data_IF_428237331061
#
_entry.id   IF_428237331061
#
_cell.length_a   1.000
_cell.length_b   1.000
_cell.length_c   1.000
_cell.angle_alpha   90.00
_cell.angle_beta   90.00
_cell.angle_gamma   90.00
#
_symmetry.space_group_name_H-M   'P 1'
#
loop_
_entity.id
_entity.type
_entity.pdbx_description
1 polymer ?
#
# COMPACT_ATOMS: atom_id res chain seq x y z
N UNK A 1 12.72 -0.37 -8.57
CA UNK A 1 13.38 -1.27 -7.53
C UNK A 1 13.14 -2.73 -7.95
N UNK A 2 13.63 -3.71 -8.09
CA UNK A 2 13.30 -5.16 -7.85
C UNK A 2 12.53 -5.89 -6.72
N UNK A 3 11.35 -5.90 -6.53
CA UNK A 3 10.98 -6.55 -5.49
C UNK A 3 10.83 -8.14 -5.77
N UNK A 4 10.91 -8.32 -4.06
CA UNK A 4 11.24 -9.92 -3.65
C UNK A 4 9.95 -10.30 -3.09
N UNK A 5 9.55 -11.71 -3.69
CA UNK A 5 8.00 -12.32 -3.41
C UNK A 5 8.58 -12.59 -1.49
N UNK A 6 8.95 -12.40 -0.40
CA UNK A 6 8.99 -12.28 0.55
C UNK A 6 8.36 -10.60 1.02
N UNK A 7 8.52 -9.99 0.30
CA UNK A 7 7.69 -8.55 0.26
C UNK A 7 6.40 -8.64 0.31
N UNK A 8 5.78 -9.59 -0.37
CA UNK A 8 4.54 -9.58 -0.95
C UNK A 8 3.67 -10.64 -0.52
N UNK A 9 2.17 -10.19 -0.18
CA UNK A 9 1.11 -11.11 0.30
C UNK A 9 0.51 -11.42 -1.16
N UNK A 10 -0.63 -12.64 -1.30
CA UNK A 10 -1.83 -12.63 -2.80
C UNK A 10 -2.70 -11.03 -2.10
N UNK A 11 -3.26 -10.57 -2.93
CA UNK A 11 -4.18 -9.22 -3.22
C UNK A 11 -3.10 -8.28 -3.24
N UNK A 12 -1.41 -8.28 -3.12
CA UNK A 12 -1.00 -6.70 -2.96
C UNK A 12 -1.28 -6.18 -3.93
N UNK A 13 -0.89 -4.78 -4.32
CA UNK A 13 -1.71 -4.07 -5.66
C UNK A 13 0.25 -3.74 -5.93
N UNK A 14 0.23 -4.29 -7.28
CA UNK A 14 1.62 -3.99 -8.32
C UNK A 14 1.38 -3.29 -9.27
N UNK A 15 2.47 -2.76 -9.82
CA UNK A 15 2.73 -2.40 -11.12
C UNK A 15 3.16 -3.63 -12.02
N UNK A 16 2.45 -3.62 -13.13
CA UNK A 16 2.48 -5.19 -13.76
C UNK A 16 2.99 -4.49 -15.36
N UNK A 17 4.12 -4.58 -15.87
CA UNK A 17 4.93 -4.20 -17.13
C UNK A 17 4.77 -5.65 -18.25
N UNK A 18 3.57 -5.97 -19.27
CA UNK A 18 4.23 -6.92 -19.66
C UNK A 18 5.11 -6.22 -21.01
N UNK A 19 6.33 -7.05 -21.30
CA UNK A 19 7.01 -6.64 -22.41
C UNK A 19 7.09 -6.99 -23.85
N UNK A 20 5.88 -7.94 -23.85
CA UNK A 20 5.91 -8.62 -24.42
C UNK A 20 5.59 -8.12 -25.98
N UNK A 21 4.58 -6.93 -25.86
CA UNK A 21 3.79 -6.19 -26.35
C UNK A 21 4.51 -4.79 -26.39
N UNK A 22 4.71 -4.63 -27.55
CA UNK A 22 6.04 -3.27 -27.38
C UNK A 22 4.69 -2.21 -27.32
N UNK A 23 3.84 -2.47 -26.73
CA UNK A 23 3.41 -1.11 -25.47
C UNK A 23 3.60 -1.53 -24.41
N UNK A 24 4.22 -0.27 -23.67
CA UNK A 24 4.50 -0.12 -22.43
C UNK A 24 3.28 0.04 -21.32
N UNK A 25 2.41 -0.66 -20.89
CA UNK A 25 1.66 -0.58 -19.98
C UNK A 25 1.71 -0.68 -18.64
N UNK A 26 1.66 -0.03 -17.89
CA UNK A 26 2.07 -0.46 -16.20
C UNK A 26 0.72 -0.21 -15.94
N UNK A 27 0.07 -1.67 -15.72
CA UNK A 27 -1.54 -2.06 -14.86
C UNK A 27 -1.09 -2.10 -13.49
N UNK A 28 -1.83 -1.49 -12.65
CA UNK A 28 -2.19 -1.90 -11.35
C UNK A 28 -2.65 -2.93 -11.31
N UNK A 29 -2.31 -4.36 -10.59
CA UNK A 29 -2.70 -5.21 -10.83
C UNK A 29 -2.21 -6.27 -9.62
N UNK A 30 -3.74 -6.80 -8.53
CA UNK A 30 -3.30 -7.86 -7.48
C UNK A 30 -2.49 -8.46 -7.71
N UNK A 31 -1.86 -9.05 -6.69
CA UNK A 31 -0.73 -10.67 -6.81
C UNK A 31 -1.23 -11.83 -6.61
N UNK A 32 -1.21 -12.62 -7.24
CA UNK A 32 -1.80 -13.74 -6.97
C UNK A 32 -0.98 -14.95 -7.14
N UNK A 33 -0.99 -15.85 -7.07
CA UNK A 33 -0.09 -17.19 -6.56
C UNK A 33 0.93 -17.39 -7.66
N UNK A 34 0.48 -17.43 -8.71
CA UNK A 34 1.40 -17.60 -10.16
C UNK A 34 2.26 -16.59 -10.21
N UNK A 35 1.64 -15.49 -9.74
CA UNK A 35 3.31 -14.27 -9.58
C UNK A 35 4.18 -14.41 -8.60
N UNK A 36 3.42 -14.61 -7.56
CA UNK A 36 4.73 -14.92 -6.57
C UNK A 36 5.45 -16.29 -6.69
N UNK A 37 4.53 -17.41 -7.78
CA UNK A 37 5.32 -18.59 -7.92
C UNK A 37 6.54 -17.73 -9.00
N UNK A 38 6.17 -16.82 -9.74
CA UNK A 38 7.65 -16.23 -10.97
C UNK A 38 8.24 -15.76 -10.30
N UNK A 39 7.92 -14.83 -8.90
CA UNK A 39 9.13 -13.99 -8.45
C UNK A 39 9.94 -14.98 -7.74
N UNK A 40 9.74 -16.25 -7.18
CA UNK A 40 10.75 -17.25 -6.35
C UNK A 40 11.11 -17.56 -7.31
N UNK A 41 11.25 -17.62 -8.66
CA UNK A 41 11.85 -18.53 -9.68
C UNK A 41 11.21 -20.09 -9.98
N UNK A 42 10.50 -20.63 -9.15
CA UNK A 42 9.24 -21.60 -9.23
C UNK A 42 9.27 -22.00 -10.74
N UNK A 43 8.60 -20.72 -11.27
CA UNK A 43 8.06 -20.86 -12.67
C UNK A 43 9.31 -19.86 -13.31
N UNK A 44 9.47 -21.02 -14.65
CA UNK A 44 10.70 -20.80 -14.95
C UNK A 44 9.96 -20.52 -17.17
N UNK A 45 9.15 -20.48 -16.88
CA UNK A 45 8.93 -19.48 -18.54
C UNK A 45 8.92 -18.94 -18.63
N UNK A 46 9.50 -18.48 -20.05
CA UNK A 46 10.11 -17.31 -20.26
C UNK A 46 8.90 -16.00 -20.49
N UNK A 47 8.41 -15.68 -19.44
CA UNK A 47 7.19 -14.46 -19.72
C UNK A 47 8.24 -13.06 -19.17
N UNK A 48 8.28 -12.38 -20.32
CA UNK A 48 8.70 -10.85 -20.22
C UNK A 48 8.24 -10.17 -19.05
N UNK A 49 7.55 -10.59 -17.59
CA UNK A 49 6.68 -9.57 -17.04
C UNK A 49 7.26 -9.13 -15.97
N UNK A 50 7.78 -7.98 -15.67
CA UNK A 50 8.36 -6.98 -14.33
C UNK A 50 7.11 -6.79 -13.42
N UNK A 51 7.27 -6.95 -12.40
CA UNK A 51 6.78 -6.37 -11.13
C UNK A 51 7.06 -5.28 -10.46
N UNK A 52 6.19 -3.64 -10.26
CA UNK A 52 7.47 -2.52 -9.65
C UNK A 52 6.63 -2.46 -8.56
N UNK A 53 7.04 -2.25 -7.45
CA UNK A 53 6.19 -1.77 -6.29
C UNK A 53 5.01 -0.46 -6.69
N UNK A 54 3.98 0.09 -6.19
CA UNK A 54 3.59 1.43 -6.67
C UNK A 54 4.12 2.00 -5.12
N UNK A 55 4.18 3.14 -5.65
CA UNK A 55 4.32 4.40 -4.65
C UNK A 55 2.98 4.85 -4.08
N UNK A 56 3.09 4.82 -2.64
CA UNK A 56 1.93 5.61 -1.79
C UNK A 56 1.51 6.89 -2.37
N UNK A 57 0.45 7.19 -2.53
CA UNK A 57 0.37 8.51 -2.88
C UNK A 57 -1.33 8.72 -2.10
N UNK A 58 -1.17 10.44 -1.88
CA UNK A 58 -2.71 10.57 -1.15
C UNK A 58 -3.75 9.77 -1.54
N UNK A 59 -4.33 9.93 -3.38
CA UNK A 59 -5.06 9.40 -3.87
C UNK A 59 -5.51 7.90 -3.38
N UNK A 60 -4.40 7.43 -3.43
CA UNK A 60 -4.04 5.82 -3.18
C UNK A 60 -5.04 5.44 -1.15
N UNK A 61 -4.66 6.56 -0.66
CA UNK A 61 -5.18 6.83 0.28
C UNK A 61 -6.90 7.30 0.84
N UNK A 62 -7.33 7.61 -0.28
CA UNK A 62 -8.65 8.02 -0.25
C UNK A 62 -9.13 6.78 -1.15
N UNK A 63 -8.60 6.45 -2.39
CA UNK A 63 -9.26 4.65 -2.82
C UNK A 63 -9.15 3.95 -1.91
N UNK A 64 -8.71 3.42 -0.74
CA UNK A 64 -8.59 2.72 0.63
C UNK A 64 -9.31 2.97 1.36
N UNK A 65 -10.18 4.52 1.15
CA UNK A 65 -11.27 4.48 2.18
C UNK A 65 -10.74 5.31 3.16
N UNK A 66 -9.69 6.03 3.29
CA UNK A 66 -9.19 6.52 4.23
C UNK A 66 -9.82 8.24 3.94
N UNK A 67 -10.44 8.85 5.10
CA UNK A 67 -10.92 10.03 4.82
C UNK A 67 -10.03 11.17 5.28
N UNK A 68 -9.42 12.12 5.01
CA UNK A 68 -9.22 13.27 5.14
C UNK A 68 -9.47 13.73 6.58
N UNK A 69 -9.04 13.80 7.65
CA UNK A 69 -9.24 14.70 8.60
C UNK A 69 -8.40 16.10 8.95
N UNK A 70 -8.07 16.78 7.88
CA UNK A 70 -6.99 17.69 8.13
C UNK A 70 -7.82 18.56 8.47
N UNK A 71 -7.74 19.33 10.07
CA UNK A 71 -8.32 20.52 10.73
C UNK A 71 -7.32 21.74 10.32
N UNK A 72 -6.20 21.71 9.12
CA UNK A 72 -4.69 22.85 8.97
C UNK A 72 -4.39 23.19 10.31
N UNK A 73 -3.04 24.40 9.42
CA UNK A 73 -2.22 24.66 10.82
C UNK A 73 -1.81 23.68 11.09
N UNK A 74 -1.12 22.35 11.05
CA UNK A 74 -0.07 21.76 10.98
C UNK A 74 1.17 21.15 10.77
N UNK A 75 2.01 20.53 10.74
CA UNK A 75 3.00 20.04 9.96
C UNK A 75 2.23 18.77 9.12
N UNK A 76 1.51 18.03 9.40
CA UNK A 76 1.03 17.13 8.96
C UNK A 76 -0.38 16.91 8.48
N UNK A 77 -0.58 16.44 7.38
CA UNK A 77 -2.06 15.83 6.94
C UNK A 77 -2.54 14.70 7.66
N UNK A 78 -3.52 14.47 8.20
CA UNK A 78 -3.87 13.59 9.03
C UNK A 78 -4.99 12.56 8.04
N UNK A 79 -4.81 11.54 7.64
CA UNK A 79 -6.20 10.50 7.20
C UNK A 79 -6.51 9.28 8.42
N UNK A 80 -7.71 9.20 8.09
CA UNK A 80 -8.04 7.69 9.08
C UNK A 80 -8.97 6.91 8.63
N UNK A 81 -8.92 5.71 8.82
CA UNK A 81 -9.59 4.78 8.91
C UNK A 81 -10.61 4.69 9.31
N UNK A 82 -11.83 5.40 8.86
CA UNK A 82 -13.41 5.96 8.81
C UNK A 82 -14.58 4.94 9.33
N UNK A 83 -14.18 3.61 8.39
CA UNK A 83 -15.17 2.20 8.47
C UNK A 83 -14.67 0.99 9.85
N UNK A 84 -13.41 1.58 10.48
CA UNK A 84 -12.79 0.52 10.88
C UNK A 84 -12.72 0.84 12.52
N UNK A 85 -13.48 1.89 13.07
CA UNK A 85 -13.48 2.63 14.51
C UNK A 85 -12.05 3.16 14.67
N UNK A 86 -11.50 3.70 13.54
CA UNK A 86 -10.29 4.29 13.85
C UNK A 86 -8.93 4.01 14.50
N UNK A 87 -8.42 2.90 14.20
CA UNK A 87 -7.62 1.82 14.29
C UNK A 87 -6.11 2.55 13.27
N UNK A 88 -6.04 2.98 12.22
CA UNK A 88 -5.28 3.31 11.92
C UNK A 88 -5.32 4.71 11.36
N UNK A 89 -4.09 5.60 11.83
CA UNK A 89 -3.73 7.10 11.54
C UNK A 89 -2.94 6.94 10.65
N UNK A 90 -2.82 7.60 9.78
CA UNK A 90 -2.03 7.78 8.58
C UNK A 90 -1.39 9.52 8.34
N UNK A 91 -0.30 10.01 9.05
CA UNK A 91 -0.24 11.37 8.72
C UNK A 91 1.34 11.66 7.70
N UNK A 92 0.45 12.50 6.93
CA UNK A 92 1.37 12.59 6.01
C UNK A 92 2.40 13.92 5.93
N UNK A 93 3.27 13.93 5.92
CA UNK A 93 4.42 15.33 6.63
C UNK A 93 4.72 16.51 5.13
N UNK A 94 3.64 17.51 5.68
CA UNK A 94 3.70 18.54 4.46
C UNK A 94 5.36 19.19 4.14
N UNK A 95 6.50 19.24 4.86
CA UNK A 95 7.66 19.37 4.34
C UNK A 95 8.14 18.37 3.40
N UNK A 96 8.18 17.29 3.50
CA UNK A 96 8.34 16.08 2.30
C UNK A 96 7.81 14.83 2.24
N UNK A 97 6.18 14.82 2.41
CA UNK A 97 5.57 13.69 2.23
C UNK A 97 5.74 12.55 2.37
N UNK A 98 6.67 12.41 3.25
CA UNK A 98 6.75 10.85 4.10
C UNK A 98 5.40 10.79 4.88
N UNK A 99 5.03 9.62 5.13
CA UNK A 99 4.08 9.07 5.55
C UNK A 99 4.14 8.38 7.13
N UNK A 100 4.03 8.64 8.15
CA UNK A 100 4.13 8.22 9.43
C UNK A 100 2.67 7.62 9.79
N UNK A 101 2.94 6.37 10.04
CA UNK A 101 1.78 5.47 10.74
C UNK A 101 1.66 5.27 12.02
N UNK A 102 0.54 6.06 12.91
CA UNK A 102 0.11 5.84 14.10
C UNK A 102 -1.04 5.00 14.49
N UNK A 103 -0.82 3.74 14.73
CA UNK A 103 -1.75 3.15 15.89
C UNK A 103 -2.78 3.11 16.73
N UNK A 104 -3.74 4.06 16.65
CA UNK A 104 -4.59 4.27 17.89
C UNK A 104 -5.81 3.15 18.25
N UNK A 105 -5.37 1.61 18.18
CA UNK A 105 -5.98 0.81 18.51
C UNK A 105 -6.01 1.02 20.24
N UNK A 106 -5.35 1.50 20.84
CA UNK A 106 -4.97 1.46 22.33
C UNK A 106 -5.61 3.36 23.04
N UNK A 107 -6.42 3.12 23.52
CA UNK A 107 -6.86 4.52 24.05
C UNK A 107 -5.13 5.47 24.70
N UNK A 108 -4.49 4.89 24.99
CA UNK A 108 -3.35 5.46 25.27
C UNK A 108 -2.34 5.96 23.98
N UNK A 109 -2.26 7.34 23.92
CA UNK A 109 -1.63 8.49 22.71
C UNK A 109 -0.01 7.41 22.51
N UNK A 110 0.96 6.73 23.72
CA UNK A 110 2.16 6.36 23.44
C UNK A 110 2.49 5.51 22.59
N UNK A 111 1.12 4.62 21.95
CA UNK A 111 1.65 3.64 21.35
C UNK A 111 1.96 3.99 19.88
N UNK A 112 3.39 5.01 19.33
CA UNK A 112 3.97 5.51 18.16
C UNK A 112 4.70 4.12 17.86
N UNK A 113 4.02 3.46 17.04
CA UNK A 113 4.87 2.84 16.05
C UNK A 113 5.06 3.34 14.88
N UNK A 114 5.99 4.45 14.59
CA UNK A 114 6.06 4.87 13.35
C UNK A 114 6.96 3.87 12.56
N UNK A 115 6.73 3.64 11.50
CA UNK A 115 6.71 2.75 10.46
C UNK A 115 7.11 3.86 9.36
N UNK A 116 8.14 3.57 8.41
CA UNK A 116 7.88 4.63 7.27
C UNK A 116 7.52 3.69 6.28
N UNK A 117 6.24 4.06 5.15
CA UNK A 117 5.81 3.51 4.41
C UNK A 117 5.96 4.27 2.99
N UNK A 118 6.53 3.80 1.92
CA UNK A 118 7.02 4.31 0.90
C UNK A 118 5.90 3.57 -0.30
N UNK A 119 5.30 2.61 0.22
CA UNK A 119 4.72 1.65 -1.07
C UNK A 119 3.37 1.39 -0.44
N UNK A 120 2.42 1.16 -1.80
CA UNK A 120 1.02 0.74 -1.68
C UNK A 120 0.77 -0.70 -0.69
N UNK A 121 1.60 -2.00 -1.32
CA UNK A 121 1.84 -3.06 -0.68
C UNK A 121 2.51 -2.69 0.59
N UNK A 122 3.10 -2.07 1.46
CA UNK A 122 3.53 -1.94 2.75
C UNK A 122 2.41 -1.92 3.65
N UNK A 123 1.92 -0.82 2.89
CA UNK A 123 0.49 -0.30 3.77
C UNK A 123 -0.45 -1.30 3.77
N UNK A 124 -0.74 -1.83 2.86
CA UNK A 124 -1.87 -3.39 3.09
C UNK A 124 -1.15 -4.16 3.69
N UNK A 125 -0.14 -4.73 3.83
CA UNK A 125 0.60 -5.85 4.46
C UNK A 125 0.22 -5.36 6.20
N UNK A 126 0.60 -3.81 6.19
CA UNK A 126 0.47 -3.21 7.87
C UNK A 126 -0.98 -3.28 8.69
N UNK A 127 -1.92 -2.89 7.44
CA UNK A 127 -3.06 -3.10 7.63
C UNK A 127 -3.89 -4.34 7.84
N UNK A 128 -3.37 -5.00 7.50
CA UNK A 128 -3.87 -6.89 7.73
C UNK A 128 -2.79 -7.23 9.28
N UNK A 129 -1.87 -7.22 8.99
CA UNK A 129 -1.29 -7.53 10.38
C UNK A 129 -1.52 -6.70 11.31
N UNK A 130 -2.00 -5.30 11.38
CA UNK A 130 -2.68 -4.87 12.82
C UNK A 130 -4.40 -5.07 12.82
N UNK A 131 -5.30 -5.12 11.94
CA UNK A 131 -6.81 -5.40 12.22
C UNK A 131 -7.37 -6.87 11.42
N UNK A 132 -6.48 -7.90 10.72
CA UNK A 132 -6.87 -8.60 10.32
C UNK A 132 -7.86 -8.89 9.28
N UNK A 133 -7.83 -7.45 8.42
CA UNK A 133 -8.94 -7.51 7.52
C UNK A 133 -7.78 -6.65 6.41
N UNK A 134 -8.38 -6.76 5.19
CA UNK A 134 -7.38 -6.58 3.79
C UNK A 134 -8.14 -5.21 3.84
N UNK A 135 -7.27 -4.36 3.17
CA UNK A 135 -8.02 -2.78 2.64
C UNK A 135 -8.48 -2.92 1.14
N UNK A 136 -9.50 -2.46 0.88
CA UNK A 136 -10.10 -2.72 -0.12
C UNK A 136 -9.78 -1.26 -0.89
N UNK A 137 -9.23 -1.54 -2.29
CA UNK A 137 -9.55 -0.62 -3.18
C UNK A 137 -10.68 -0.60 -4.50
N UNK A 138 -11.44 1.09 -3.75
CA UNK A 138 -12.41 1.00 -4.73
C UNK A 138 -11.47 1.97 -6.08
N UNK A 139 -12.09 0.93 -7.19
CA UNK A 139 -11.74 1.74 -8.17
C UNK A 139 -13.14 2.54 -8.89
N UNK A 140 -13.09 3.72 -8.86
CA UNK A 140 -13.63 4.94 -9.25
C UNK A 140 -13.88 4.70 -10.30
N UNK A 141 -14.87 4.24 -11.17
CA UNK A 141 -14.55 4.17 -12.86
C UNK A 141 -15.51 5.98 -12.86
#
# INVERSE_FOLDING_TARGET
KTMKASELRIGNLVYVTDNLTNLIFKEITPINIHNLMHLTGWDKSPVDIEFEPIPLTEEFLLKFGFANIDKGGNDFITYTDSEHNYYLQIDVRRKDGKYLILDNSFDDLRAFSMVDIEYVHQLQNLYFALTGNELKYEEQF
#
